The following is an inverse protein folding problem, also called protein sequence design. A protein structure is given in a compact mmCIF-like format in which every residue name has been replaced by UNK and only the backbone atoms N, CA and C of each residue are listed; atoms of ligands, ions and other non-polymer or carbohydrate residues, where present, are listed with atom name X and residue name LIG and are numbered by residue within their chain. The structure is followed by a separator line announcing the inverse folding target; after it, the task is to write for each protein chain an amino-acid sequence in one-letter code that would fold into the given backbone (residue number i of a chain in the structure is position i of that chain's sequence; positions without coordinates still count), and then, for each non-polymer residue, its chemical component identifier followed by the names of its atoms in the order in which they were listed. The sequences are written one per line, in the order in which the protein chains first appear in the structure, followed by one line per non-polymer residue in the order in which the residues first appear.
data_IF_919877591381
#
_entry.id   IF_919877591381
#
_cell.length_a   1.000
_cell.length_b   1.000
_cell.length_c   1.000
_cell.angle_alpha   90.00
_cell.angle_beta   90.00
_cell.angle_gamma   90.00
#
_symmetry.space_group_name_H-M   'P 1'
#
loop_
_entity.id
_entity.type
_entity.pdbx_description
1 polymer ?
#
# COMPACT_ATOMS: atom_id res chain seq x y z
N UNK A 1 31.62 5.58 12.16
CA UNK A 1 30.86 5.47 10.87
C UNK A 1 30.37 7.09 10.93
N UNK A 2 29.93 7.76 9.99
CA UNK A 2 29.77 9.14 10.05
C UNK A 2 28.12 9.62 10.25
N UNK A 3 27.86 10.01 11.68
CA UNK A 3 26.64 10.63 11.99
C UNK A 3 25.54 10.46 11.34
N UNK A 4 25.83 11.32 9.93
CA UNK A 4 24.48 11.07 8.76
C UNK A 4 24.09 10.30 8.09
N UNK A 5 25.28 9.33 7.97
CA UNK A 5 24.99 7.87 7.24
C UNK A 5 24.16 6.70 8.05
N UNK A 6 24.09 7.09 9.65
CA UNK A 6 23.51 6.31 10.31
C UNK A 6 22.11 7.00 10.11
N UNK A 7 21.62 8.06 10.03
CA UNK A 7 20.61 8.72 10.42
C UNK A 7 19.66 8.37 8.96
N UNK A 8 20.51 8.19 7.51
CA UNK A 8 20.02 7.90 6.13
C UNK A 8 19.33 7.00 6.54
N UNK A 9 20.39 5.72 6.91
CA UNK A 9 20.10 4.34 6.76
C UNK A 9 18.83 3.97 7.89
N UNK A 10 19.16 4.94 9.06
CA UNK A 10 17.93 4.43 9.73
C UNK A 10 16.64 5.12 9.60
N UNK A 11 16.62 6.69 8.71
CA UNK A 11 15.37 6.85 8.50
C UNK A 11 14.99 6.20 6.98
N UNK A 12 15.52 5.52 6.38
CA UNK A 12 15.72 4.38 5.34
C UNK A 12 14.40 3.17 5.38
N UNK A 13 15.21 2.48 6.77
CA UNK A 13 14.36 1.67 7.24
C UNK A 13 13.18 1.99 7.80
N UNK A 14 13.23 3.22 8.45
CA UNK A 14 11.61 3.60 9.39
C UNK A 14 10.79 3.64 8.29
N UNK A 15 10.98 4.39 7.15
CA UNK A 15 10.20 4.63 6.07
C UNK A 15 9.85 3.33 5.65
N UNK A 16 10.49 2.25 5.57
CA UNK A 16 10.19 1.08 4.63
C UNK A 16 9.45 0.39 5.37
N UNK A 17 9.49 0.08 7.13
CA UNK A 17 8.49 -0.12 8.13
C UNK A 17 7.37 0.51 7.91
N UNK A 18 7.13 1.82 8.23
CA UNK A 18 5.81 2.40 7.79
C UNK A 18 5.10 2.23 6.65
N UNK A 19 5.54 1.97 4.96
CA UNK A 19 5.20 1.13 3.95
C UNK A 19 4.81 -0.05 4.28
N UNK A 20 5.61 -1.02 5.22
CA UNK A 20 4.85 -2.33 5.03
C UNK A 20 3.92 -2.23 6.12
N UNK A 21 3.90 -1.29 6.87
CA UNK A 21 2.28 -1.27 7.89
C UNK A 21 1.42 -0.88 7.02
N UNK A 22 1.45 0.17 6.72
CA UNK A 22 0.23 0.69 5.97
C UNK A 22 -0.51 0.03 4.55
N UNK A 23 0.85 -1.10 3.75
CA UNK A 23 0.03 -2.14 3.32
C UNK A 23 -0.34 -3.21 3.88
N UNK A 24 0.03 -3.72 4.75
CA UNK A 24 -0.44 -4.25 5.58
C UNK A 24 -2.15 -3.92 6.22
N UNK A 25 -2.75 -2.67 6.89
CA UNK A 25 -3.54 -1.71 6.85
C UNK A 25 -4.34 -1.92 6.10
N UNK A 26 -4.22 -1.68 4.44
CA UNK A 26 -5.09 -1.77 3.64
C UNK A 26 -5.46 -2.99 2.98
N UNK A 27 -4.56 -4.37 3.41
CA UNK A 27 -4.72 -5.67 3.05
C UNK A 27 -5.79 -5.82 4.14
N UNK A 28 -5.53 -5.64 5.80
CA UNK A 28 -7.00 -5.66 6.76
C UNK A 28 -8.00 -5.56 6.40
N UNK A 29 -8.06 -4.37 5.98
CA UNK A 29 -9.31 -3.68 5.59
C UNK A 29 -9.61 -4.23 3.93
N UNK A 30 -9.19 -4.98 3.29
CA UNK A 30 -9.57 -5.70 2.17
C UNK A 30 -9.92 -6.92 2.77
N UNK A 31 -9.45 -7.77 3.94
CA UNK A 31 -10.14 -9.08 5.05
C UNK A 31 -12.04 -8.81 5.44
N UNK A 32 -11.55 -6.79 6.17
CA UNK A 32 -12.90 -6.54 6.40
C UNK A 32 -14.20 -6.59 5.34
N UNK A 33 -13.52 -6.31 4.52
CA UNK A 33 -14.37 -5.74 3.15
C UNK A 33 -15.12 -6.96 2.73
N UNK A 34 -14.19 -8.08 2.43
CA UNK A 34 -14.70 -9.05 1.82
C UNK A 34 -15.67 -10.20 2.88
N UNK A 35 -15.22 -9.73 3.72
CA UNK A 35 -16.11 -10.81 5.15
C UNK A 35 -17.43 -9.69 4.94
N UNK A 36 -17.51 -8.47 5.32
CA UNK A 36 -18.73 -7.79 5.02
C UNK A 36 -19.72 -8.25 4.07
N UNK A 37 -19.33 -8.49 2.60
CA UNK A 37 -19.94 -8.49 1.51
C UNK A 37 -20.33 -10.40 1.61
N UNK A 38 -19.81 -10.85 2.13
CA UNK A 38 -20.21 -12.47 2.62
C UNK A 38 -21.47 -12.72 4.12
N UNK A 39 -21.55 -11.84 4.86
CA UNK A 39 -22.35 -11.70 5.94
C UNK A 39 -23.66 -11.00 5.50
N UNK A 40 -23.38 -10.07 4.66
CA UNK A 40 -24.74 -8.68 4.01
C UNK A 40 -25.38 -9.44 3.85
N UNK A 41 -25.81 -10.91 3.25
CA UNK A 41 -26.77 -11.59 2.67
C UNK A 41 -27.76 -11.96 4.19
N UNK A 42 -27.19 -11.41 5.81
CA UNK A 42 -27.91 -11.86 6.94
C UNK A 42 -28.64 -10.43 7.52
N UNK A 43 -29.52 -9.98 8.06
CA UNK A 43 -30.28 -8.84 8.30
C UNK A 43 -30.04 -8.28 9.71
N UNK A 44 -28.63 -8.61 10.08
CA UNK A 44 -28.19 -8.01 11.38
C UNK A 44 -26.94 -7.20 10.69
N UNK A 45 -26.91 -6.18 10.77
CA UNK A 45 -25.73 -5.11 11.17
C UNK A 45 -24.19 -5.85 11.48
N UNK A 46 -22.75 -6.59 10.87
CA UNK A 46 -21.65 -7.14 10.78
C UNK A 46 -21.53 -5.98 12.43
N UNK A 47 -21.27 -6.91 13.45
CA UNK A 47 -20.09 -6.33 14.47
C UNK A 47 -18.58 -6.21 13.77
N UNK A 48 -18.29 -5.66 13.58
CA UNK A 48 -16.64 -5.60 13.28
C UNK A 48 -15.91 -6.32 14.20
N UNK A 49 -15.17 -7.42 14.16
CA UNK A 49 -14.72 -8.29 15.62
C UNK A 49 -13.51 -7.76 15.86
N UNK A 50 -12.99 -6.88 16.29
CA UNK A 50 -12.21 -6.28 16.24
C UNK A 50 -12.14 -4.92 17.02
N UNK A 51 -13.43 -3.72 16.90
CA UNK A 51 -13.75 -2.59 16.83
C UNK A 51 -15.00 -2.82 17.46
N UNK A 52 -15.43 -1.99 18.58
CA UNK A 52 -16.14 -2.11 19.70
C UNK A 52 -17.13 -0.79 18.91
N UNK A 53 -17.17 -0.49 17.53
CA UNK A 53 -17.75 0.64 16.60
C UNK A 53 -19.35 0.17 16.34
N UNK A 54 -19.94 1.04 16.59
CA UNK A 54 -21.54 0.37 15.94
C UNK A 54 -21.56 1.21 14.90
N UNK A 55 -21.65 1.32 14.05
CA UNK A 55 -22.15 1.74 12.79
C UNK A 55 -23.81 2.07 12.71
N UNK A 56 -24.24 2.96 12.00
CA UNK A 56 -25.60 3.27 11.64
C UNK A 56 -26.63 3.18 10.58
N UNK A 57 -24.95 2.22 9.70
CA UNK A 57 -25.45 1.85 7.97
C UNK A 57 -24.49 1.02 8.02
N UNK A 58 -24.69 -0.04 6.76
CA UNK A 58 -23.47 -0.79 5.82
C UNK A 58 -22.71 0.16 5.41
N UNK A 59 -23.44 0.93 4.61
CA UNK A 59 -23.04 2.42 3.74
C UNK A 59 -22.13 2.99 4.47
N UNK A 60 -22.32 3.53 6.16
CA UNK A 60 -21.57 3.87 6.51
C UNK A 60 -19.90 3.39 6.74
N UNK A 61 -19.81 2.19 7.15
CA UNK A 61 -18.56 0.97 7.42
C UNK A 61 -17.58 1.42 5.89
N UNK A 62 -18.77 0.70 4.94
CA UNK A 62 -17.94 0.81 3.55
C UNK A 62 -17.28 1.95 3.10
N UNK A 63 -17.81 3.99 3.51
CA UNK A 63 -17.33 4.79 2.94
C UNK A 63 -15.77 4.57 4.37
N UNK A 64 -16.08 4.48 5.34
CA UNK A 64 -15.20 4.78 6.28
C UNK A 64 -14.14 3.64 5.54
N UNK A 65 -14.32 2.29 5.83
CA UNK A 65 -13.55 1.42 5.16
C UNK A 65 -12.40 2.19 3.88
N UNK A 66 -13.23 2.69 2.75
CA UNK A 66 -12.81 3.21 1.65
C UNK A 66 -11.67 4.86 1.73
N UNK A 67 -11.93 4.90 2.79
CA UNK A 67 -11.48 6.41 3.78
C UNK A 67 -10.40 5.87 4.27
N UNK A 68 -10.24 5.05 5.06
CA UNK A 68 -8.85 4.52 5.61
C UNK A 68 -8.37 3.23 4.68
N UNK A 69 -8.80 2.53 3.49
CA UNK A 69 -7.92 2.22 2.58
C UNK A 69 -7.32 3.17 1.33
N UNK A 70 -8.08 4.23 1.41
CA UNK A 70 -7.05 5.18 0.81
C UNK A 70 -5.98 6.11 1.53
N UNK A 71 -6.38 6.49 2.59
CA UNK A 71 -5.49 6.98 3.59
C UNK A 71 -4.30 6.14 3.82
N UNK A 72 -4.48 4.97 4.19
CA UNK A 72 -3.13 4.12 3.89
C UNK A 72 -2.05 3.91 2.48
N UNK A 73 -3.42 3.76 1.86
CA UNK A 73 -2.62 3.80 0.25
C UNK A 73 -1.73 5.27 0.26
N UNK A 74 -1.95 6.30 0.21
CA UNK A 74 -0.92 7.07 0.10
C UNK A 74 -0.30 7.07 1.62
N UNK A 75 0.01 6.90 2.39
CA UNK A 75 0.54 6.97 3.41
C UNK A 75 1.98 6.05 3.23
N UNK A 76 1.67 4.73 2.49
CA UNK A 76 2.30 3.86 2.12
C UNK A 76 3.31 4.62 0.95
N UNK A 77 2.58 5.09 0.20
CA UNK A 77 3.45 5.62 -1.34
C UNK A 77 4.22 6.94 -0.75
N UNK A 78 3.89 7.60 0.02
CA UNK A 78 4.70 8.77 0.44
C UNK A 78 5.92 8.27 1.28
N UNK A 79 5.56 7.14 2.18
CA UNK A 79 6.48 6.44 2.96
C UNK A 79 7.71 5.67 1.67
N UNK A 80 7.32 5.10 0.49
CA UNK A 80 8.20 4.47 -0.06
C UNK A 80 9.35 5.39 -0.76
N UNK A 81 8.36 6.39 -1.40
CA UNK A 81 9.17 7.91 -1.95
C UNK A 81 10.32 8.13 -0.93
N UNK A 82 9.62 8.91 0.05
CA UNK A 82 10.68 9.21 1.09
C UNK A 82 11.79 7.51 1.39
N UNK A 83 11.74 6.60 1.48
CA UNK A 83 12.50 5.32 1.55
C UNK A 83 13.72 5.70 0.60
N UNK A 84 13.07 5.53 -0.90
CA UNK A 84 13.48 5.48 -2.18
C UNK A 84 14.60 7.02 -2.33
N UNK A 85 14.34 7.93 -1.74
CA UNK A 85 15.42 9.28 -1.86
C UNK A 85 16.46 8.73 -0.99
N UNK A 86 16.36 8.58 0.57
CA UNK A 86 17.01 8.70 1.17
C UNK A 86 18.33 7.48 0.72
N UNK A 87 17.59 6.11 -0.03
CA UNK A 87 18.77 5.27 -0.69
C UNK A 87 19.39 5.90 -1.39
N UNK A 88 18.91 6.79 -1.93
CA UNK A 88 19.55 7.69 -3.13
C UNK A 88 20.56 8.62 -2.74
N UNK A 89 20.58 9.34 -1.51
CA UNK A 89 20.97 10.08 -0.77
C UNK A 89 22.66 9.29 -0.05
N UNK A 90 22.37 7.90 0.00
CA UNK A 90 23.68 7.48 0.21
C UNK A 90 24.87 7.29 -0.74
N UNK A 91 25.83 7.79 -0.59
CA UNK A 91 27.30 8.10 -1.36
C UNK A 91 28.00 7.14 -1.59
N UNK A 92 27.90 6.18 -0.07
CA UNK A 92 28.93 4.68 -0.91
C UNK A 92 27.82 4.02 -1.51
N UNK A 93 28.51 3.14 -2.72
CA UNK A 93 27.72 2.64 -3.52
C UNK A 93 27.65 0.88 -2.48
N UNK A 94 28.53 0.23 -2.12
CA UNK A 94 28.44 -0.59 -1.40
C UNK A 94 27.30 -0.79 -0.30
N UNK A 95 27.25 0.44 0.22
CA UNK A 95 26.10 0.36 1.65
C UNK A 95 25.07 0.99 0.87
N UNK A 96 25.14 1.41 0.08
CA UNK A 96 23.73 1.72 -0.30
C UNK A 96 22.73 0.28 -0.95
N UNK A 97 23.52 -0.22 -1.72
CA UNK A 97 23.02 -1.98 -2.25
C UNK A 97 22.80 -2.90 -0.50
N UNK A 98 24.00 -3.27 -0.18
CA UNK A 98 23.28 -3.30 1.25
C UNK A 98 22.07 -3.10 2.04
N UNK A 99 22.06 -1.47 2.16
CA UNK A 99 20.53 -0.85 2.27
C UNK A 99 19.51 -1.19 1.78
N UNK A 100 19.72 -1.40 0.29
CA UNK A 100 18.50 -1.65 -0.80
C UNK A 100 18.03 -3.10 -0.61
N UNK A 101 18.28 -3.94 0.05
CA UNK A 101 18.01 -5.39 0.45
C UNK A 101 17.32 -5.64 1.88
N UNK A 102 16.88 -4.54 2.33
CA UNK A 102 16.31 -4.24 3.70
C UNK A 102 14.60 -5.41 3.08
N UNK A 103 14.43 -6.11 4.08
CA UNK A 103 12.88 -6.72 3.61
C UNK A 103 11.87 -5.59 3.67
N UNK A 104 11.01 -5.70 2.77
CA UNK A 104 10.22 -5.06 3.06
C UNK A 104 9.12 -5.59 2.03
N UNK A 105 7.97 -5.96 2.23
CA UNK A 105 6.94 -6.45 0.97
C UNK A 105 6.31 -5.77 -0.14
N UNK A 106 6.47 -4.57 0.17
CA UNK A 106 6.64 -3.43 -0.75
C UNK A 106 7.86 -3.65 -1.94
N UNK A 107 9.04 -4.08 -1.04
CA UNK A 107 9.97 -3.73 -1.92
C UNK A 107 10.51 -5.34 -2.16
N UNK A 108 9.76 -5.83 -3.00
CA UNK A 108 9.67 -7.19 -3.73
C UNK A 108 10.00 -7.35 -5.44
N UNK A 109 9.84 -8.55 -5.79
CA UNK A 109 10.02 -8.92 -7.29
C UNK A 109 8.64 -8.37 -7.79
N UNK A 110 8.92 -7.84 -8.98
CA UNK A 110 7.79 -7.52 -9.68
C UNK A 110 6.75 -8.58 -9.63
N UNK A 111 6.98 -9.78 -10.19
CA UNK A 111 5.65 -10.79 -10.05
C UNK A 111 5.01 -11.16 -8.55
N UNK A 112 5.51 -10.51 -7.62
CA UNK A 112 5.24 -10.66 -6.37
C UNK A 112 4.28 -9.13 -6.31
N UNK A 113 4.64 -8.28 -6.57
CA UNK A 113 4.26 -7.09 -6.45
C UNK A 113 3.01 -6.89 -7.37
N UNK A 114 3.17 -7.47 -8.43
CA UNK A 114 2.06 -7.51 -9.34
C UNK A 114 0.31 -8.50 -8.74
N UNK A 115 0.81 -9.14 -8.10
CA UNK A 115 0.00 -10.09 -7.42
C UNK A 115 -0.88 -9.29 -6.13
N UNK A 116 0.27 -8.28 -5.82
CA UNK A 116 -0.58 -7.36 -4.64
C UNK A 116 -0.93 -6.59 -5.24
N UNK A 117 -0.50 -5.97 -6.60
CA UNK A 117 -1.33 -4.57 -6.41
C UNK A 117 -3.06 -5.16 -7.16
N UNK A 118 -2.79 -6.22 -8.23
CA UNK A 118 -4.17 -7.04 -8.44
C UNK A 118 -5.04 -7.11 -7.46
N UNK A 119 -4.89 -7.59 -6.22
CA UNK A 119 -5.57 -7.44 -4.95
C UNK A 119 -5.98 -6.22 -4.36
N UNK A 120 -5.06 -5.43 -4.34
CA UNK A 120 -5.47 -4.50 -3.66
C UNK A 120 -6.24 -3.47 -4.70
N UNK A 121 -5.86 -2.98 -5.78
CA UNK A 121 -6.67 -3.16 -6.72
C UNK A 121 -8.23 -3.64 -7.05
N UNK A 122 -8.63 -5.09 -6.60
CA UNK A 122 -9.93 -5.39 -5.59
C UNK A 122 -10.67 -4.96 -5.45
N UNK A 123 -10.15 -4.70 -4.06
CA UNK A 123 -10.47 -4.16 -2.78
C UNK A 123 -10.77 -2.71 -3.29
N UNK A 124 -10.23 -1.77 -4.01
CA UNK A 124 -10.72 -0.49 -4.06
C UNK A 124 -12.19 -0.32 -4.88
N UNK A 125 -12.11 -1.35 -6.12
CA UNK A 125 -13.12 -1.34 -6.91
C UNK A 125 -14.30 -2.35 -6.06
N UNK A 126 -13.97 -2.87 -5.27
CA UNK A 126 -15.12 -3.64 -4.65
C UNK A 126 -16.00 -2.17 -3.73
N UNK A 127 -15.04 -2.00 -2.86
CA UNK A 127 -15.38 -0.93 -2.35
C UNK A 127 -16.23 0.02 -2.59
N UNK A 128 -15.77 0.90 -3.87
CA UNK A 128 -15.87 1.62 -4.56
C UNK A 128 -17.70 1.72 -5.38
N UNK A 129 -17.26 0.12 -5.62
CA UNK A 129 -19.05 -0.27 -6.22
C UNK A 129 -19.94 -0.66 -5.20
N UNK A 130 -19.45 -1.27 -4.02
CA UNK A 130 -20.82 -0.99 -2.80
C UNK A 130 -21.24 0.36 -2.28
N UNK A 131 -20.45 1.48 -2.72
CA UNK A 131 -20.89 2.44 -2.30
C UNK A 131 -21.51 3.40 -3.43
N UNK A 132 -21.26 3.07 -4.91
CA UNK A 132 -21.57 3.72 -6.00
C UNK A 132 -21.76 2.86 -7.41
N UNK A 133 -22.95 3.43 -7.77
CA UNK A 133 -23.48 2.36 -8.95
C UNK A 133 -23.06 3.25 -10.31
N UNK A 134 -21.36 2.84 -11.07
CA UNK A 134 -20.82 3.41 -11.96
C UNK A 134 -21.41 2.70 -13.01
N UNK A 135 -23.07 3.61 -13.97
CA UNK A 135 -23.88 3.06 -15.16
C UNK A 135 -22.79 3.32 -16.76
N UNK A 136 -21.55 4.03 -16.37
CA UNK A 136 -21.42 4.64 -18.01
C UNK A 136 -19.67 4.08 -17.40
N UNK A 137 -19.07 3.39 -18.65
CA UNK A 137 -17.60 3.05 -18.52
C UNK A 137 -16.58 3.82 -18.01
N UNK A 138 -16.84 4.98 -18.29
CA UNK A 138 -16.05 6.48 -17.90
C UNK A 138 -16.07 6.46 -16.21
N UNK A 139 -17.18 6.27 -15.81
CA UNK A 139 -17.50 6.03 -13.90
C UNK A 139 -16.60 4.99 -13.84
N UNK A 140 -16.78 3.91 -14.36
CA UNK A 140 -16.10 2.39 -14.49
C UNK A 140 -14.63 2.48 -14.09
N UNK A 141 -13.70 3.37 -14.59
CA UNK A 141 -12.39 3.63 -14.50
C UNK A 141 -11.87 4.31 -13.52
N UNK A 142 -12.95 5.09 -12.55
CA UNK A 142 -12.75 5.53 -11.50
C UNK A 142 -12.53 4.55 -10.06
N UNK A 143 -12.70 3.06 -10.12
CA UNK A 143 -12.21 1.84 -9.76
C UNK A 143 -10.90 1.87 -9.47
N UNK A 144 -10.63 2.40 -10.52
CA UNK A 144 -8.85 2.25 -10.95
C UNK A 144 -7.72 3.50 -9.85
N UNK A 145 -9.02 4.80 -9.56
CA UNK A 145 -8.12 5.72 -8.84
C UNK A 145 -8.17 5.31 -7.35
N UNK A 146 -8.60 4.42 -6.56
CA UNK A 146 -8.56 4.07 -5.86
C UNK A 146 -7.46 3.19 -4.91
N UNK A 147 -6.88 2.72 -6.38
CA UNK A 147 -5.84 1.80 -6.29
C UNK A 147 -4.52 2.58 -6.75
N UNK A 148 -5.02 3.33 -6.82
CA UNK A 148 -2.92 4.84 -7.63
C UNK A 148 -1.94 4.43 -6.67
N UNK A 149 -2.66 4.71 -5.21
CA UNK A 149 -1.42 4.86 -4.25
C UNK A 149 -0.47 3.58 -4.41
N UNK A 150 -1.50 2.55 -4.38
CA UNK A 150 -0.86 1.03 -4.25
C UNK A 150 -0.26 1.02 -5.07
N UNK A 151 -0.12 1.11 -6.37
CA UNK A 151 -0.01 0.87 -7.52
C UNK A 151 1.69 1.48 -7.21
N UNK A 152 1.50 2.75 -7.13
CA UNK A 152 2.45 3.79 -7.25
C UNK A 152 3.43 3.27 -6.28
N UNK A 153 2.82 2.88 -5.04
CA UNK A 153 4.15 1.99 -3.90
C UNK A 153 4.67 0.78 -4.53
N UNK A 154 3.80 -0.01 -5.59
CA UNK A 154 4.79 -0.94 -5.36
C UNK A 154 5.26 -1.17 -6.97
N UNK A 155 5.59 0.40 -7.51
CA UNK A 155 6.11 0.54 -8.52
C UNK A 155 7.53 0.81 -7.85
N UNK A 156 7.48 2.12 -6.93
CA UNK A 156 9.09 2.41 -6.19
C UNK A 156 9.66 1.10 -5.76
N UNK A 157 8.40 0.63 -4.84
CA UNK A 157 9.10 -0.91 -4.57
C UNK A 157 10.22 -1.53 -5.09
N UNK A 158 9.67 -1.93 -6.48
CA UNK A 158 10.18 -2.45 -7.57
C UNK A 158 11.81 -2.21 -7.78
N UNK A 159 11.40 -0.31 -7.68
CA UNK A 159 12.78 0.20 -8.01
C UNK A 159 13.77 -0.59 -7.10
N UNK A 160 13.19 0.10 -5.94
CA UNK A 160 14.81 -0.14 -4.61
C UNK A 160 14.85 -1.51 -4.82
N UNK A 161 14.08 -2.80 -5.37
CA UNK A 161 14.27 -4.14 -5.15
C UNK A 161 15.93 -4.44 -6.71
N UNK A 162 15.36 -3.38 -7.45
CA UNK A 162 16.43 -3.73 -8.95
C UNK A 162 17.39 -2.50 -8.80
N UNK A 163 17.59 -2.19 -7.39
CA UNK A 163 18.53 -0.79 -7.10
C UNK A 163 20.01 -1.12 -7.88
N UNK A 164 20.85 -2.31 -7.25
CA UNK A 164 21.77 -2.65 -7.44
C UNK A 164 22.49 -3.27 -9.11
N UNK A 165 20.93 -3.45 -10.06
CA UNK A 165 21.20 -3.88 -11.36
C UNK A 165 21.10 -2.42 -12.29
N UNK A 166 20.32 -1.24 -11.55
CA UNK A 166 20.57 -0.30 -11.64
C UNK A 166 21.36 0.56 -11.78
N UNK A 167 22.34 0.60 -10.92
CA UNK A 167 23.64 0.90 -10.64
C UNK A 167 24.93 0.91 -11.60
N UNK A 168 25.05 -0.93 -12.05
CA UNK A 168 25.76 -1.39 -12.87
C UNK A 168 25.52 -1.08 -13.80
N UNK A 169 24.43 -0.93 -14.27
CA UNK A 169 24.26 0.13 -15.68
C UNK A 169 24.87 0.95 -16.46
N UNK A 170 24.70 2.26 -15.18
CA UNK A 170 25.48 3.34 -15.17
C UNK A 170 26.68 3.57 -14.97
N UNK A 171 27.51 2.64 -15.18
CA UNK A 171 29.13 2.85 -14.71
C UNK A 171 29.19 1.96 -16.36
#
# INVERSE_FOLDING_TARGET
MDKLLDVQIENYRESLKLTQRAVFFGLLIAGISYSLAYIGKGEKLPKVPFLSIEFTSIISLQVTLLVLYLGSGFLSWFAINNAYKNLNSIQNIELAIATSKYPCLAVTNPWFGSLLAGALLGIGAMLLGSIYEFNNNYQKSLYFIAALPYWSTLRVGGIINSWDKRIESRE
#
